data_IF_103619766707
#
_entry.id   IF_103619766707
#
_cell.length_a   1.000
_cell.length_b   1.000
_cell.length_c   1.000
_cell.angle_alpha   90.00
_cell.angle_beta   90.00
_cell.angle_gamma   90.00
#
_symmetry.space_group_name_H-M   'P 1'
#
loop_
_entity.id
_entity.type
_entity.pdbx_description
1 polymer ?
#
# COMPACT_ATOMS: atom_id res chain seq x y z
N UNK A 1 -8.52 -10.54 19.87
CA UNK A 1 -7.49 -10.52 20.48
C UNK A 1 -7.67 -10.35 22.12
N UNK A 2 -6.68 -10.25 22.78
CA UNK A 2 -6.91 -10.24 24.08
C UNK A 2 -7.45 -9.02 24.97
N UNK A 3 -6.14 -7.78 23.95
CA UNK A 3 -6.44 -6.39 23.94
C UNK A 3 -6.46 -5.51 22.64
N UNK A 4 -7.26 -4.77 23.02
CA UNK A 4 -7.57 -3.65 21.50
C UNK A 4 -5.89 -2.59 21.15
N UNK A 5 -5.72 -3.67 20.06
CA UNK A 5 -4.56 -3.29 19.80
C UNK A 5 -4.25 -2.07 18.50
N UNK A 6 -5.47 -1.71 17.98
CA UNK A 6 -5.59 -0.74 16.80
C UNK A 6 -5.73 -1.31 15.14
N UNK A 7 -6.07 -0.88 14.08
CA UNK A 7 -6.07 -1.40 13.19
C UNK A 7 -4.54 -2.35 12.66
N UNK A 8 -3.60 -1.36 12.88
CA UNK A 8 -2.22 -1.83 12.30
C UNK A 8 -2.05 -3.16 12.68
N UNK A 9 -2.35 -3.33 13.91
CA UNK A 9 -1.91 -4.04 14.32
C UNK A 9 -2.77 -5.41 14.53
N UNK A 10 -3.73 -5.30 14.32
CA UNK A 10 -4.69 -6.34 14.06
C UNK A 10 -4.22 -7.02 12.32
N UNK A 11 -3.79 -6.12 11.38
CA UNK A 11 -3.59 -6.46 9.66
C UNK A 11 -2.30 -7.61 10.23
N UNK A 12 -1.22 -6.60 10.85
CA UNK A 12 -0.11 -7.52 10.96
C UNK A 12 -0.40 -9.30 11.59
N UNK A 13 -1.16 -9.06 12.63
CA UNK A 13 -1.68 -10.42 13.10
C UNK A 13 -2.18 -10.99 12.16
N UNK A 14 -3.41 -10.51 11.25
CA UNK A 14 -3.59 -11.37 10.38
C UNK A 14 -2.63 -11.83 9.14
N UNK A 15 -1.92 -10.78 8.72
CA UNK A 15 -0.65 -11.07 7.77
C UNK A 15 0.32 -12.37 8.22
N UNK A 16 0.64 -12.75 9.16
CA UNK A 16 1.36 -13.59 9.94
C UNK A 16 0.68 -14.81 9.46
N UNK A 17 -0.60 -15.00 9.47
CA UNK A 17 -1.29 -16.44 9.10
C UNK A 17 -1.66 -16.72 7.54
N UNK A 18 -1.48 -15.46 6.84
CA UNK A 18 -1.38 -15.93 5.32
C UNK A 18 -0.84 -16.59 4.29
N UNK A 19 -1.21 -17.10 4.35
CA UNK A 19 0.01 -18.46 3.23
C UNK A 19 -0.30 -18.07 1.85
N UNK A 20 -1.26 -17.53 1.12
CA UNK A 20 -1.07 -16.92 -0.11
C UNK A 20 -0.15 -16.30 -1.05
N UNK A 21 0.27 -15.85 -1.74
CA UNK A 21 1.63 -15.47 -2.91
C UNK A 21 0.66 -14.11 -2.60
N UNK A 22 -0.41 -13.26 -2.82
CA UNK A 22 -1.15 -12.07 -2.64
C UNK A 22 -1.69 -12.07 -1.15
N UNK A 23 -2.30 -10.62 -0.51
CA UNK A 23 -3.13 -10.68 0.59
C UNK A 23 -3.71 -9.72 0.17
N UNK A 24 -4.74 -9.94 0.31
CA UNK A 24 -5.93 -8.41 0.30
C UNK A 24 -6.42 -8.16 1.55
N UNK A 25 -6.45 -6.96 1.64
CA UNK A 25 -7.10 -6.26 2.91
C UNK A 25 -8.45 -5.57 2.49
N UNK A 26 -9.51 -5.41 3.50
CA UNK A 26 -10.52 -5.14 3.65
C UNK A 26 -11.08 -4.51 5.07
N UNK A 27 -11.86 -3.95 4.77
CA UNK A 27 -12.42 -2.58 6.29
C UNK A 27 -13.74 -4.28 6.63
N UNK A 28 -13.74 -4.21 7.86
CA UNK A 28 -14.78 -5.17 8.21
C UNK A 28 -16.51 -4.76 8.39
N UNK A 29 -16.75 -3.63 7.89
CA UNK A 29 -17.82 -2.54 7.62
C UNK A 29 -18.30 -2.69 6.37
N UNK A 30 -17.97 -3.73 5.38
CA UNK A 30 -18.65 -4.27 4.30
C UNK A 30 -19.08 -3.29 3.66
N UNK A 31 -18.13 -2.19 3.53
CA UNK A 31 -18.32 -1.53 2.58
C UNK A 31 -17.21 -1.34 1.20
N UNK A 32 -16.09 -3.01 1.03
CA UNK A 32 -15.52 -3.05 0.32
C UNK A 32 -16.11 -4.06 -0.50
N UNK A 33 -15.82 -4.01 -2.30
CA UNK A 33 -16.74 -5.16 -2.68
C UNK A 33 -15.55 -6.02 -2.94
N UNK A 34 -16.02 -7.14 -2.57
CA UNK A 34 -15.01 -8.39 -2.91
C UNK A 34 -15.27 -8.63 -4.88
N UNK A 35 -16.23 -8.19 -5.15
CA UNK A 35 -16.09 -8.28 -6.98
C UNK A 35 -15.26 -7.96 -7.10
N UNK A 36 -14.48 -6.84 -6.58
CA UNK A 36 -13.23 -5.84 -7.00
C UNK A 36 -12.36 -6.69 -6.83
N UNK A 37 -11.98 -7.48 -5.94
CA UNK A 37 -10.93 -8.63 -6.29
C UNK A 37 -10.78 -9.48 -6.99
N UNK A 38 -11.79 -10.22 -7.74
CA UNK A 38 -11.99 -10.71 -8.74
C UNK A 38 -11.66 -10.04 -9.85
N UNK A 39 -11.80 -8.80 -10.31
CA UNK A 39 -12.07 -8.50 -10.92
C UNK A 39 -10.54 -7.81 -11.61
N UNK A 40 -9.96 -7.17 -10.44
CA UNK A 40 -8.80 -6.55 -10.49
C UNK A 40 -7.75 -7.82 -10.51
N UNK A 41 -7.60 -9.03 -10.10
CA UNK A 41 -6.66 -9.77 -10.27
C UNK A 41 -6.89 -10.40 -11.38
N UNK A 42 -7.83 -10.35 -12.36
CA UNK A 42 -8.12 -11.21 -13.51
C UNK A 42 -7.31 -10.50 -14.77
N UNK A 43 -7.70 -8.95 -14.65
CA UNK A 43 -6.96 -7.67 -15.55
C UNK A 43 -5.61 -7.53 -15.18
N UNK A 44 -5.41 -7.35 -13.26
CA UNK A 44 -3.82 -6.80 -13.60
C UNK A 44 -3.02 -8.23 -13.07
N UNK A 45 -2.97 -9.17 -11.88
CA UNK A 45 -2.51 -9.97 -11.38
C UNK A 45 -2.13 -11.13 -12.04
N UNK A 46 -3.13 -11.67 -12.58
CA UNK A 46 -2.72 -12.85 -13.58
C UNK A 46 -2.12 -13.26 -14.82
N UNK A 47 -2.67 -12.19 -15.69
CA UNK A 47 -1.80 -11.72 -16.92
C UNK A 47 -0.01 -11.91 -16.72
N UNK A 48 0.17 -11.32 -15.07
CA UNK A 48 1.52 -11.27 -15.34
C UNK A 48 2.51 -10.50 -15.34
N UNK A 49 2.17 -9.02 -15.88
CA UNK A 49 2.95 -7.47 -17.26
C UNK A 49 4.19 -7.25 -16.65
N UNK A 50 4.87 -7.39 -15.46
CA UNK A 50 5.81 -7.03 -14.67
C UNK A 50 6.38 -7.59 -13.49
N UNK A 51 6.23 -8.52 -12.94
CA UNK A 51 6.73 -9.57 -11.53
C UNK A 51 6.70 -8.75 -10.91
N UNK A 52 6.98 -6.99 -10.94
CA UNK A 52 7.37 -5.75 -10.18
C UNK A 52 6.16 -5.14 -9.42
N UNK A 53 4.72 -5.18 -9.45
CA UNK A 53 3.65 -5.02 -9.05
C UNK A 53 3.72 -6.05 -7.66
N UNK A 54 3.66 -5.15 -6.64
CA UNK A 54 3.87 -5.38 -5.50
C UNK A 54 2.61 -4.78 -4.62
N UNK A 55 1.57 -3.95 -5.11
CA UNK A 55 0.22 -3.26 -4.63
C UNK A 55 -0.55 -2.50 -5.49
N UNK A 56 -1.99 -3.29 -5.36
CA UNK A 56 -2.85 -2.32 -6.31
C UNK A 56 -3.82 -1.87 -5.02
N UNK A 57 -3.85 -0.74 -5.06
CA UNK A 57 -4.63 0.40 -3.57
C UNK A 57 -5.78 0.60 -4.22
N UNK A 58 -6.91 0.69 -3.74
CA UNK A 58 -8.26 0.55 -4.39
C UNK A 58 -8.67 2.55 -4.39
N UNK A 59 -9.21 2.89 -5.20
CA UNK A 59 -9.84 4.41 -5.03
C UNK A 59 -10.71 4.47 -4.91
N UNK A 60 -11.92 4.87 -4.27
CA UNK A 60 -13.37 5.09 -4.21
C UNK A 60 -13.74 5.96 -4.94
N UNK A 61 -14.91 6.00 -5.56
CA UNK A 61 -15.55 6.92 -6.60
C UNK A 61 -16.14 7.97 -5.96
N UNK A 62 -15.49 9.03 -5.51
CA UNK A 62 -15.74 10.31 -4.50
C UNK A 62 -17.01 11.19 -5.73
N UNK A 63 -18.23 10.64 -4.74
CA UNK A 63 -19.52 11.51 -4.82
C UNK A 63 -19.87 12.81 -4.26
N UNK A 64 -19.52 13.85 -4.46
CA UNK A 64 -20.01 15.00 -4.09
C UNK A 64 -19.44 15.74 -3.11
N UNK A 65 -17.88 15.87 -3.48
CA UNK A 65 -17.11 16.79 -2.55
C UNK A 65 -17.28 18.04 -2.55
N UNK A 66 -17.81 19.05 -1.69
CA UNK A 66 -18.11 20.53 -1.92
C UNK A 66 -17.11 21.45 -2.22
N UNK A 67 -16.35 22.19 -3.25
CA UNK A 67 -16.04 23.06 -3.68
C UNK A 67 -14.52 22.97 -2.82
N UNK A 68 -15.06 23.66 -1.76
CA UNK A 68 -14.12 23.87 -0.36
C UNK A 68 -12.91 22.15 0.17
N UNK A 69 -14.08 21.39 -0.02
CA UNK A 69 -13.43 19.83 0.64
C UNK A 69 -12.59 19.85 -0.61
N UNK A 70 -12.94 19.51 -1.93
CA UNK A 70 -12.18 19.38 -3.04
C UNK A 70 -10.31 19.88 -3.04
N UNK A 71 -10.70 21.40 -2.96
CA UNK A 71 -9.89 22.05 -2.82
C UNK A 71 -8.87 21.46 -1.56
N UNK A 72 -9.26 21.73 -0.74
CA UNK A 72 -8.37 20.95 0.73
C UNK A 72 -7.67 19.78 0.49
N UNK A 73 -8.63 18.62 0.00
CA UNK A 73 -8.22 17.39 -0.47
C UNK A 73 -7.01 17.50 -1.45
N UNK A 74 -7.01 18.18 -2.33
CA UNK A 74 -6.09 18.17 -3.73
C UNK A 74 -4.92 19.11 -3.03
N UNK A 75 -4.76 20.02 -1.81
CA UNK A 75 -3.27 20.47 -1.82
C UNK A 75 -2.88 19.53 -0.25
N UNK A 76 -3.94 18.34 0.04
CA UNK A 76 -3.26 17.52 1.18
C UNK A 76 -2.66 16.97 -0.01
N UNK A 77 -3.09 15.94 -1.06
CA UNK A 77 -2.63 15.32 -1.74
C UNK A 77 -1.34 15.63 -2.48
N UNK A 78 -1.34 17.02 -2.94
CA UNK A 78 -0.46 17.71 -3.15
C UNK A 78 0.91 17.71 -2.27
N UNK A 79 0.65 17.94 -1.25
CA UNK A 79 1.97 18.28 0.48
C UNK A 79 2.32 16.50 0.28
N UNK A 80 1.78 15.71 -0.01
CA UNK A 80 1.77 14.57 0.30
C UNK A 80 2.68 13.52 -0.64
N UNK A 81 1.94 14.24 -2.12
CA UNK A 81 2.95 13.29 -2.59
C UNK A 81 4.31 13.83 -3.38
N UNK A 82 4.41 15.26 -2.68
CA UNK A 82 5.85 15.64 -2.88
C UNK A 82 6.52 15.28 -1.90
N UNK A 83 6.31 14.98 -0.81
CA UNK A 83 6.78 14.59 0.35
C UNK A 83 7.19 12.73 0.17
N UNK A 84 5.96 12.07 0.58
CA UNK A 84 6.75 10.45 -0.46
C UNK A 84 6.68 9.92 -1.27
N UNK A 85 6.61 10.98 -2.50
CA UNK A 85 7.03 10.66 -3.71
C UNK A 85 5.96 9.18 -4.31
N UNK A 86 4.83 9.14 -3.65
CA UNK A 86 3.93 8.31 -3.84
C UNK A 86 2.83 8.74 -4.72
N UNK A 87 1.85 7.81 -5.97
CA UNK A 87 0.54 8.54 -6.46
C UNK A 87 -0.58 8.39 -5.60
N UNK A 88 -0.48 7.54 -4.62
CA UNK A 88 -1.90 7.30 -3.97
C UNK A 88 -2.79 8.75 -3.45
N UNK A 89 -4.03 8.51 -4.43
CA UNK A 89 -4.93 9.68 -3.76
C UNK A 89 -6.06 9.56 -2.83
N UNK A 90 -6.29 8.17 -2.57
CA UNK A 90 -7.30 7.42 -1.70
C UNK A 90 -6.69 6.19 -0.62
N UNK A 91 -5.49 7.01 0.10
CA UNK A 91 -4.93 6.23 1.30
C UNK A 91 -5.67 5.29 2.12
N UNK A 92 -7.02 6.59 2.28
CA UNK A 92 -7.88 5.59 3.39
C UNK A 92 -8.65 4.58 3.08
N UNK A 93 -8.91 3.77 1.77
CA UNK A 93 -9.78 3.14 0.83
C UNK A 93 -9.43 1.50 2.18
N UNK A 94 -9.89 1.12 2.49
CA UNK A 94 -9.36 -0.44 3.06
C UNK A 94 -9.18 -1.20 2.19
N UNK A 95 -9.57 -1.28 0.95
CA UNK A 95 -9.46 -2.35 0.03
C UNK A 95 -7.76 -1.79 -0.85
N UNK A 96 -7.23 -3.17 -0.38
CA UNK A 96 -5.66 -3.30 -1.37
C UNK A 96 -5.78 -4.34 -1.28
N UNK A 97 -4.45 -4.63 -2.55
CA UNK A 97 -4.30 -5.86 -2.97
C UNK A 97 -2.41 -6.07 -3.37
N UNK A 98 -1.71 -6.35 -2.34
CA UNK A 98 -0.59 -6.94 -2.54
C UNK A 98 0.54 -8.13 -2.28
N UNK A 99 1.28 -8.05 -2.87
CA UNK A 99 2.29 -9.49 -2.53
C UNK A 99 2.19 -9.76 -0.65
N UNK A 100 2.48 -10.49 -0.44
CA UNK A 100 2.57 -10.88 0.80
C UNK A 100 4.13 -11.10 1.29
N UNK A 101 4.89 -11.27 0.34
CA UNK A 101 6.08 -11.47 1.16
C UNK A 101 6.34 -9.92 1.03
N UNK A 102 5.80 -8.68 -0.22
CA UNK A 102 6.57 -7.39 0.36
C UNK A 102 5.76 -6.81 1.51
N UNK A 103 4.57 -7.36 1.95
CA UNK A 103 3.96 -6.40 2.99
C UNK A 103 5.05 -7.13 4.40
N UNK A 104 5.38 -8.49 4.51
CA UNK A 104 5.82 -8.90 5.71
C UNK A 104 7.59 -7.97 5.82
N UNK A 105 8.10 -7.91 4.78
CA UNK A 105 9.29 -7.08 4.71
C UNK A 105 9.01 -5.42 5.11
N UNK A 106 7.74 -4.79 5.32
CA UNK A 106 7.46 -3.32 5.80
C UNK A 106 7.67 -3.26 6.99
N UNK A 107 8.60 -1.94 7.87
CA UNK A 107 8.39 -1.80 9.05
C UNK A 107 7.38 -1.51 9.43
N UNK A 108 6.76 -1.69 10.55
CA UNK A 108 5.56 -1.88 11.34
C UNK A 108 5.61 -0.30 12.43
N UNK A 109 4.83 0.77 12.37
CA UNK A 109 4.11 1.25 13.32
C UNK A 109 3.02 1.86 13.19
N UNK A 110 1.96 2.36 14.20
CA UNK A 110 0.64 2.68 14.53
C UNK A 110 0.68 3.20 13.03
N UNK A 111 -0.68 3.20 12.89
CA UNK A 111 -1.17 4.16 11.58
C UNK A 111 -0.53 3.42 9.82
N UNK A 112 0.52 2.31 9.64
CA UNK A 112 1.23 2.11 8.87
C UNK A 112 0.00 2.12 7.52
N UNK A 113 -0.97 1.16 7.75
CA UNK A 113 -1.92 1.06 6.85
C UNK A 113 -2.35 2.16 5.89
N UNK A 114 -2.19 3.37 6.36
CA UNK A 114 -2.05 4.90 5.50
C UNK A 114 -1.06 4.93 4.29
N UNK A 115 0.27 4.50 5.24
CA UNK A 115 1.19 4.71 4.49
C UNK A 115 1.90 3.77 3.22
N UNK A 116 1.04 2.12 3.29
CA UNK A 116 1.63 1.11 2.33
C UNK A 116 2.02 1.67 0.78
N UNK A 117 1.19 2.54 0.50
CA UNK A 117 1.62 2.67 -1.03
C UNK A 117 3.04 3.71 -1.16
N UNK A 118 3.50 4.32 -0.09
CA UNK A 118 4.82 4.84 -0.11
C UNK A 118 5.31 3.89 0.54
N UNK A 119 5.29 2.92 1.48
CA UNK A 119 5.99 1.46 1.62
C UNK A 119 6.69 0.98 0.66
N UNK A 120 5.92 0.57 -0.02
CA UNK A 120 6.13 -0.36 -1.30
C UNK A 120 7.04 -0.05 -1.99
N UNK A 121 6.93 1.18 -2.74
CA UNK A 121 7.48 2.41 -3.45
C UNK A 121 8.73 2.13 -2.64
N UNK A 122 9.21 3.02 -1.60
CA UNK A 122 10.22 2.64 -0.98
C UNK A 122 11.15 1.11 -1.36
N UNK A 123 10.34 0.66 -1.06
CA UNK A 123 10.71 -0.87 -0.75
C UNK A 123 11.07 -1.28 -2.15
N UNK A 124 10.84 -0.50 -3.42
CA UNK A 124 11.23 -0.94 -5.01
C UNK A 124 10.07 -1.64 -5.89
N UNK A 125 8.70 -1.56 -5.01
CA UNK A 125 7.91 -2.21 -5.92
C UNK A 125 7.12 -1.15 -6.86
N UNK A 126 6.48 -1.93 -7.79
CA UNK A 126 5.69 -0.94 -8.38
C UNK A 126 4.12 -0.87 -7.44
N UNK A 127 3.29 0.41 -7.45
CA UNK A 127 2.02 0.41 -6.99
C UNK A 127 1.30 0.94 -8.08
N UNK A 128 0.41 0.40 -8.08
CA UNK A 128 -0.95 0.98 -8.94
C UNK A 128 -2.29 1.22 -8.00
N UNK A 129 -2.86 2.12 -8.21
CA UNK A 129 -4.32 3.23 -7.89
C UNK A 129 -5.35 2.19 -8.93
N UNK A 130 -6.28 1.49 -8.44
CA UNK A 130 -7.41 1.69 -8.99
C UNK A 130 -8.84 1.66 -9.17
N UNK A 131 -9.85 2.05 -9.82
CA UNK A 131 -11.06 2.28 -9.24
C UNK A 131 -11.77 0.85 -8.51
N UNK A 132 -12.35 0.73 -7.22
CA UNK A 132 -13.12 0.08 -6.86
C UNK A 132 -14.42 0.70 -6.30
N UNK A 133 -15.25 -0.22 -6.13
CA UNK A 133 -17.22 -0.22 -5.90
C UNK A 133 -16.98 0.11 -4.30
N UNK A 134 -17.57 1.28 -4.19
CA UNK A 134 -17.97 1.55 -2.48
C UNK A 134 -19.19 1.59 -2.35
N UNK A 135 -19.91 0.28 -1.46
CA UNK A 135 -20.92 0.13 -1.13
C UNK A 135 -21.48 1.75 -0.04
N UNK A 136 -22.46 2.03 0.08
CA UNK A 136 -23.18 3.18 1.31
C UNK A 136 -22.71 2.09 2.37
N UNK A 137 -22.10 2.82 3.48
CA UNK A 137 -22.70 2.70 5.30
C UNK A 137 -23.84 2.41 5.36
N UNK A 138 -24.45 1.23 5.99
CA UNK A 138 -25.55 0.65 6.75
C UNK A 138 -25.63 1.60 8.09
N UNK A 139 -24.46 1.86 8.64
CA UNK A 139 -24.94 2.18 10.04
C UNK A 139 -23.49 2.89 10.51
N UNK A 140 -23.51 4.17 11.04
CA UNK A 140 -22.66 5.10 11.79
C UNK A 140 -22.19 6.13 11.63
N UNK A 141 -22.43 7.32 12.52
CA UNK A 141 -22.05 8.08 12.37
C UNK A 141 -20.57 8.53 12.16
N UNK A 142 -19.95 9.38 11.34
CA UNK A 142 -18.77 9.70 11.01
C UNK A 142 -18.33 10.21 12.43
N UNK A 143 -17.80 9.71 14.11
CA UNK A 143 -17.82 10.01 15.06
C UNK A 143 -15.99 10.24 15.45
N UNK A 144 -15.34 10.65 14.16
CA UNK A 144 -13.88 10.97 14.35
C UNK A 144 -13.39 12.37 13.71
N UNK A 145 -13.13 13.50 14.92
CA UNK A 145 -12.85 14.80 14.77
C UNK A 145 -11.97 14.89 13.78
N UNK A 146 -11.88 16.00 12.64
CA UNK A 146 -10.92 16.54 11.94
C UNK A 146 -9.71 16.79 12.31
N UNK A 147 -9.31 17.26 13.44
CA UNK A 147 -8.59 17.71 13.98
C UNK A 147 -7.78 16.83 14.56
N UNK A 148 -7.94 15.90 15.32
CA UNK A 148 -7.03 14.82 15.92
C UNK A 148 -6.40 14.08 14.79
N UNK A 149 -7.02 13.88 13.57
CA UNK A 149 -6.79 13.44 12.21
C UNK A 149 -5.72 14.18 11.84
N UNK A 150 -5.22 15.38 12.12
CA UNK A 150 -4.28 16.55 11.65
C UNK A 150 -3.07 16.99 12.38
N UNK A 151 -3.48 16.89 13.69
CA UNK A 151 -2.05 16.37 14.95
C UNK A 151 -1.31 15.15 14.87
N UNK A 152 -2.75 13.65 14.93
CA UNK A 152 -1.11 12.33 14.70
C UNK A 152 -0.99 12.31 12.85
N UNK A 153 -1.70 12.60 12.18
CA UNK A 153 -1.34 12.71 10.73
C UNK A 153 0.10 13.45 10.10
N UNK A 154 0.12 14.93 10.67
CA UNK A 154 1.40 15.61 10.27
C UNK A 154 2.80 14.57 11.25
N UNK A 155 2.40 14.09 12.39
CA UNK A 155 3.54 13.44 13.23
C UNK A 155 3.93 12.35 12.16
N UNK A 156 3.29 11.66 11.72
CA UNK A 156 3.46 10.39 10.95
C UNK A 156 3.44 10.77 9.95
N UNK A 157 3.30 11.78 9.06
CA UNK A 157 3.87 12.15 7.94
C UNK A 157 5.29 12.18 7.52
N UNK A 158 5.68 13.74 8.70
CA UNK A 158 7.03 13.82 9.00
C UNK A 158 8.28 12.71 9.33
N UNK A 159 7.26 11.44 10.01
CA UNK A 159 8.37 10.67 10.35
C UNK A 159 8.32 10.01 8.76
N UNK A 160 7.14 9.84 8.29
CA UNK A 160 7.02 9.01 6.90
C UNK A 160 8.12 9.87 5.84
N UNK A 161 8.02 10.87 6.29
CA UNK A 161 9.46 11.70 5.06
C UNK A 161 10.43 11.23 5.21
N UNK A 162 11.12 11.38 6.65
CA UNK A 162 12.19 11.16 7.05
C UNK A 162 12.56 9.18 6.28
N UNK A 163 11.89 8.54 6.90
CA UNK A 163 11.66 7.05 6.61
C UNK A 163 11.84 6.62 4.91
N UNK A 164 11.15 7.54 3.77
CA UNK A 164 10.86 7.24 2.73
C UNK A 164 12.06 7.71 2.29
N UNK A 165 12.65 9.19 2.89
CA UNK A 165 14.23 9.68 2.40
C UNK A 165 15.24 9.46 2.69
N UNK A 166 15.33 8.59 4.28
CA UNK A 166 16.73 7.53 4.41
C UNK A 166 16.79 6.01 4.49
N UNK A 167 15.68 5.78 3.87
CA UNK A 167 15.33 4.27 3.88
C UNK A 167 15.96 3.65 2.52
N UNK A 168 16.47 2.97 2.63
CA UNK A 168 16.74 1.67 1.82
C UNK A 168 15.95 0.26 1.84
N UNK A 169 15.87 -0.64 0.76
CA UNK A 169 15.26 -1.62 0.89
C UNK A 169 16.31 -2.32 1.91
N UNK A 170 15.51 -2.79 3.66
CA UNK A 170 16.46 -3.29 3.91
C UNK A 170 17.02 -4.68 4.11
N UNK A 171 16.92 -5.19 2.33
CA UNK A 171 17.41 -6.18 1.86
C UNK A 171 18.17 -6.11 1.15
N UNK A 172 19.31 -6.98 0.85
CA UNK A 172 19.87 -6.80 -0.53
C UNK A 172 19.46 -7.77 -1.53
N UNK A 173 19.35 -6.67 -2.95
CA UNK A 173 18.99 -6.87 -4.10
C UNK A 173 19.24 -8.50 -4.54
N UNK A 174 18.99 -9.76 -4.21
CA UNK A 174 19.59 -11.06 -4.79
C UNK A 174 19.08 -10.93 -6.29
N UNK A 175 19.77 -11.80 -7.56
CA UNK A 175 19.87 -12.07 -8.79
C UNK A 175 18.51 -12.04 -9.13
N UNK A 176 17.66 -12.89 -8.91
CA UNK A 176 16.56 -13.30 -8.75
C UNK A 176 15.59 -12.48 -8.26
N UNK A 177 15.49 -10.81 -7.56
CA UNK A 177 14.78 -10.14 -6.85
C UNK A 177 14.06 -9.61 -8.28
N UNK A 178 13.02 -9.58 -7.83
CA UNK A 178 11.84 -8.87 -9.21
C UNK A 178 12.40 -6.98 -9.31
N UNK A 179 12.61 -6.95 -8.01
CA UNK A 179 12.73 -5.29 -8.08
C UNK A 179 14.37 -4.75 -8.48
N UNK A 180 14.70 -5.74 -8.67
CA UNK A 180 16.49 -5.24 -8.97
C UNK A 180 16.34 -4.73 -10.26
N UNK A 181 17.03 -3.39 -10.83
CA UNK A 181 16.81 -2.93 -11.47
C UNK A 181 17.58 -3.97 -13.15
N UNK A 182 17.07 -3.42 -14.14
CA UNK A 182 17.03 -4.17 -15.36
C UNK A 182 18.48 -4.63 -15.69
N UNK A 183 19.23 -3.22 -15.27
CA UNK A 183 21.01 -3.23 -15.37
C UNK A 183 21.62 -4.62 -14.99
N UNK A 184 21.11 -4.86 -13.84
CA UNK A 184 21.71 -5.67 -12.77
C UNK A 184 21.47 -6.71 -13.58
N UNK A 185 20.40 -7.45 -14.11
CA UNK A 185 20.28 -8.97 -14.47
C UNK A 185 20.98 -9.51 -15.60
N UNK A 186 20.93 -8.36 -16.14
CA UNK A 186 22.45 -8.84 -17.48
C UNK A 186 24.33 -9.35 -16.62
N UNK A 187 24.33 -9.00 -15.55
CA UNK A 187 25.39 -8.90 -14.57
C UNK A 187 25.31 -10.79 -14.28
N UNK A 188 25.01 -11.05 -14.73
CA UNK A 188 24.85 -13.09 -14.05
C UNK A 188 26.53 -13.18 -14.07
N UNK A 189 26.73 -14.32 -13.65
CA UNK A 189 28.26 -14.69 -13.45
C UNK A 189 27.90 -15.58 -14.57
N UNK A 190 28.50 -15.30 -15.34
CA UNK A 190 28.53 -16.34 -16.86
C UNK A 190 28.99 -17.69 -16.22
N UNK A 191 28.06 -18.92 -16.85
CA UNK A 191 28.37 -20.08 -16.14
C UNK A 191 30.06 -20.18 -15.62
N UNK A 192 30.06 -20.47 -14.67
CA UNK A 192 31.79 -20.50 -14.33
C UNK A 192 31.77 -22.39 -14.56
N UNK A 193 32.77 -22.53 -15.60
CA UNK A 193 33.53 -23.55 -16.27
C UNK A 193 32.97 -24.65 -15.54
N UNK A 194 32.00 -25.40 -16.26
CA UNK A 194 32.40 -26.54 -15.91
C UNK A 194 32.64 -27.17 -17.16
N UNK A 195 34.19 -27.09 -16.96
CA UNK A 195 34.92 -27.36 -17.96
C UNK A 195 36.51 -27.91 -17.33
N UNK A 196 36.71 -28.56 -16.26
CA UNK A 196 38.48 -29.10 -16.32
C UNK A 196 38.24 -30.07 -15.37
#
# INVERSE_FOLDING_TARGET
>A
HVVRAGKSAALMTGLREVNGRWTQLLDGDGQNDIADTKRLWAEIVAPGHTGRLGLIAGKRNSRNDSGFKWLQSRVANGVRRFMLRDDATDTGCGWKLMRTDAFRELPYFASMHRFLPALMKRAGWEVREERVNDRRRWHGSSKYGFLGRLGAGTGDLVGMFWLVRRGQPGIAAEWNDPRAPFYMKEAQPSEAKKSS
#
